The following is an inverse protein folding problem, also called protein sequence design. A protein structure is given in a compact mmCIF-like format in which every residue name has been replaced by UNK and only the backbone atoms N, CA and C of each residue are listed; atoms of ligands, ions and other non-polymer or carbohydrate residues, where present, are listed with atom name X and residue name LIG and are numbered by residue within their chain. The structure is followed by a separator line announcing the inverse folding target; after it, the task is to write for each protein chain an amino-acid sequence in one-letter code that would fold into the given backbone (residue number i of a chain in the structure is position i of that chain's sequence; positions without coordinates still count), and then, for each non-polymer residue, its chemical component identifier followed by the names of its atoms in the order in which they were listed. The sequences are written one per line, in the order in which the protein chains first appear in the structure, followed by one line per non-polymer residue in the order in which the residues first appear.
data_IF_368362707582
#
_entry.id   IF_368362707582
#
_cell.length_a   1.000
_cell.length_b   1.000
_cell.length_c   1.000
_cell.angle_alpha   90.00
_cell.angle_beta   90.00
_cell.angle_gamma   90.00
#
_symmetry.space_group_name_H-M   'P 1'
#
loop_
_entity.id
_entity.type
_entity.pdbx_description
1 polymer ?
#
# COMPACT_ATOMS: atom_id res chain seq x y z
N UNK A 1 5.26 12.03 14.94
CA UNK A 1 5.78 11.19 13.59
C UNK A 1 5.02 9.72 13.11
N UNK A 2 4.13 9.73 12.42
CA UNK A 2 3.59 8.16 12.54
C UNK A 2 4.26 7.05 11.51
N UNK A 3 5.30 6.34 12.57
CA UNK A 3 6.10 5.50 11.36
C UNK A 3 5.59 4.26 11.77
N UNK A 4 5.20 3.37 10.40
CA UNK A 4 4.68 2.01 10.86
C UNK A 4 5.56 1.07 10.38
N UNK A 5 5.11 -0.13 10.69
CA UNK A 5 5.68 -1.18 10.08
C UNK A 5 4.94 -2.38 9.91
N UNK A 6 5.08 -2.27 8.02
CA UNK A 6 4.11 -3.73 7.50
C UNK A 6 5.02 -4.97 7.07
N UNK A 7 4.28 -5.87 7.59
CA UNK A 7 4.70 -7.56 7.20
C UNK A 7 4.05 -8.03 5.85
N UNK A 8 5.08 -7.93 5.16
CA UNK A 8 4.24 -8.72 3.87
C UNK A 8 4.08 -10.30 4.17
N UNK A 9 3.67 -11.70 2.90
CA UNK A 9 3.40 -12.72 3.31
C UNK A 9 5.01 -13.27 3.01
N UNK A 10 5.75 -12.66 1.80
CA UNK A 10 7.09 -13.31 1.91
C UNK A 10 8.09 -11.58 1.31
N UNK A 11 9.43 -12.26 1.13
CA UNK A 11 10.16 -11.16 0.54
C UNK A 11 9.63 -10.34 -1.07
N UNK A 12 9.31 -11.27 -1.96
CA UNK A 12 8.80 -10.91 -2.99
C UNK A 12 7.85 -9.80 -2.62
N UNK A 13 6.58 -10.39 -2.29
CA UNK A 13 5.54 -8.88 -1.58
C UNK A 13 6.10 -7.47 -1.25
N UNK A 14 6.91 -7.98 -0.12
CA UNK A 14 7.67 -7.06 0.18
C UNK A 14 8.34 -6.12 -0.38
N UNK A 15 9.06 -6.64 -1.48
CA UNK A 15 9.59 -6.17 -2.73
C UNK A 15 9.09 -5.01 -3.53
N UNK A 16 7.83 -5.90 -4.24
CA UNK A 16 6.32 -5.36 -4.87
C UNK A 16 6.12 -4.21 -3.96
N UNK A 17 5.53 -4.43 -3.04
CA UNK A 17 5.18 -3.12 -1.86
C UNK A 17 5.84 -1.76 -2.19
N UNK A 18 7.15 -1.91 -1.75
CA UNK A 18 8.14 -1.38 -2.09
C UNK A 18 8.31 -0.55 -3.20
N UNK A 19 8.20 -1.36 -4.06
CA UNK A 19 7.94 -0.32 -5.80
C UNK A 19 7.25 0.49 -5.90
N UNK A 20 5.48 0.02 -5.27
CA UNK A 20 4.80 0.81 -5.85
C UNK A 20 5.13 2.12 -4.79
N UNK A 21 5.20 2.17 -3.73
CA UNK A 21 5.49 3.22 -2.62
C UNK A 21 6.91 3.99 -3.11
N UNK A 22 7.74 3.68 -2.87
CA UNK A 22 9.04 4.31 -3.75
C UNK A 22 9.41 4.67 -5.42
N UNK A 23 8.57 5.48 -6.23
CA UNK A 23 9.19 5.28 -7.33
C UNK A 23 9.98 6.49 -7.68
N UNK A 24 10.43 7.49 -7.10
CA UNK A 24 10.57 8.22 -7.45
C UNK A 24 11.82 9.69 -6.26
N UNK A 25 12.65 10.15 -6.52
CA UNK A 25 13.37 11.30 -5.70
C UNK A 25 12.42 11.78 -4.68
N UNK A 26 11.39 11.68 -4.76
CA UNK A 26 10.17 12.93 -4.62
C UNK A 26 9.39 12.58 -3.16
N UNK A 27 9.50 11.35 -3.13
CA UNK A 27 8.83 10.63 -1.81
C UNK A 27 7.58 10.43 -1.75
N UNK A 28 7.02 10.52 -2.89
CA UNK A 28 5.59 10.57 -3.21
C UNK A 28 5.15 9.04 -3.61
N UNK A 29 3.87 8.57 -2.24
CA UNK A 29 3.45 7.22 -3.07
C UNK A 29 2.63 7.53 -4.57
N UNK A 30 2.78 6.30 -5.24
CA UNK A 30 2.25 6.16 -6.35
C UNK A 30 0.92 5.61 -6.55
N UNK A 31 0.33 4.85 -5.32
CA UNK A 31 -0.97 4.56 -4.61
C UNK A 31 -1.72 5.53 -4.59
N UNK A 32 -3.18 5.76 -5.76
CA UNK A 32 -4.21 6.41 -6.29
C UNK A 32 -5.49 6.12 -5.45
N UNK A 33 -5.88 4.74 -4.65
CA UNK A 33 -6.56 4.41 -4.28
C UNK A 33 -6.39 3.10 -3.52
N UNK A 34 -7.30 2.64 -2.61
CA UNK A 34 -7.44 1.03 -2.25
C UNK A 34 -8.79 0.52 -3.17
N UNK A 35 -8.48 -0.62 -4.15
CA UNK A 35 -9.48 -1.17 -5.00
C UNK A 35 -10.56 -1.80 -4.08
N UNK A 36 -9.69 -2.64 -3.44
CA UNK A 36 -10.26 -4.05 -2.57
C UNK A 36 -9.74 -4.46 -1.55
N UNK A 37 -9.76 -5.27 -0.92
CA UNK A 37 -9.33 -6.21 0.57
C UNK A 37 -9.89 -7.31 0.37
N UNK A 38 -9.06 -8.65 1.00
CA UNK A 38 -9.87 -9.91 0.38
C UNK A 38 -8.67 -10.57 1.58
N UNK A 39 -9.24 -11.01 2.46
CA UNK A 39 -8.35 -11.89 3.43
C UNK A 39 -7.39 -10.84 3.69
N UNK A 40 -5.95 -11.20 3.99
CA UNK A 40 -4.84 -10.80 3.47
C UNK A 40 -4.05 -10.03 2.69
N UNK A 41 -5.16 -9.97 1.69
CA UNK A 41 -4.21 -9.27 0.43
C UNK A 41 -5.12 -8.12 -0.08
N UNK A 42 -4.09 -7.03 -0.03
CA UNK A 42 -5.03 -5.77 -0.55
C UNK A 42 -4.79 -4.78 -2.12
N UNK A 43 -5.70 -5.00 -2.84
CA UNK A 43 -5.62 -4.41 -4.05
C UNK A 43 -5.35 -2.94 -4.39
N UNK A 44 -4.42 -2.37 -4.59
CA UNK A 44 -4.51 -1.09 -5.17
C UNK A 44 -4.32 -0.61 -6.81
N UNK A 45 -4.87 0.61 -6.67
CA UNK A 45 -4.37 1.06 -8.25
C UNK A 45 -3.57 2.35 -8.06
N UNK A 46 -2.82 2.57 -8.79
CA UNK A 46 -1.74 3.23 -8.25
C UNK A 46 -2.10 4.49 -10.11
N UNK A 47 -1.14 5.60 -10.04
CA UNK A 47 -1.50 7.08 -10.97
C UNK A 47 -1.36 6.05 -12.61
N UNK A 48 -0.63 4.97 -13.07
CA UNK A 48 -0.70 4.84 -14.04
C UNK A 48 -2.20 4.27 -14.93
N UNK A 49 -2.88 3.81 -13.62
CA UNK A 49 -4.58 3.31 -14.03
C UNK A 49 -4.41 1.55 -13.57
N UNK A 50 -3.03 0.97 -13.26
CA UNK A 50 -3.29 -0.04 -13.16
C UNK A 50 -3.54 -0.71 -11.83
N UNK A 51 -4.22 -1.66 -11.97
CA UNK A 51 -4.33 -2.29 -10.47
C UNK A 51 -2.97 -3.24 -9.93
N UNK A 52 -3.11 -3.58 -9.05
CA UNK A 52 -1.54 -4.47 -8.16
C UNK A 52 -1.98 -4.90 -7.12
N UNK A 53 -2.45 -6.20 -6.95
CA UNK A 53 -2.49 -6.92 -5.28
C UNK A 53 -1.33 -6.79 -4.76
N UNK A 54 -1.03 -7.01 -3.22
CA UNK A 54 0.06 -7.17 -2.59
C UNK A 54 -0.59 -8.17 -1.48
N UNK A 55 -0.23 -9.15 -0.84
CA UNK A 55 -0.09 -10.07 0.14
C UNK A 55 0.21 -9.33 1.56
N UNK A 56 -0.40 -9.17 2.60
CA UNK A 56 -0.04 -9.02 3.61
C UNK A 56 0.40 -10.65 4.56
N UNK A 57 0.83 -10.22 5.51
CA UNK A 57 1.45 -11.57 6.36
C UNK A 57 -0.10 -12.03 7.19
N UNK A 58 -1.05 -11.42 7.77
CA UNK A 58 -2.23 -11.43 8.12
C UNK A 58 -3.15 -10.09 7.86
N UNK A 59 -4.89 -10.93 7.98
CA UNK A 59 -5.61 -9.75 7.99
C UNK A 59 -5.23 -8.73 9.19
N UNK A 60 -4.73 -8.69 10.09
CA UNK A 60 -4.15 -7.44 10.87
C UNK A 60 -3.36 -6.65 10.14
N UNK A 61 -2.21 -7.15 9.29
CA UNK A 61 -1.12 -6.17 8.88
C UNK A 61 -2.14 -5.17 7.35
N UNK A 62 -3.62 -6.06 6.85
CA UNK A 62 -4.02 -5.64 6.01
C UNK A 62 -4.89 -4.27 6.58
N UNK A 63 -5.78 -4.56 7.81
CA UNK A 63 -6.38 -3.56 8.61
C UNK A 63 -5.19 -2.42 8.66
N UNK A 64 -4.23 -2.83 9.02
CA UNK A 64 -3.36 -1.71 9.70
C UNK A 64 -2.17 -0.68 8.23
N UNK A 65 -2.34 -1.86 7.11
CA UNK A 65 -1.91 -1.05 5.88
C UNK A 65 -3.12 -0.44 5.30
N UNK A 66 -3.83 -0.40 5.27
CA UNK A 66 -5.33 -0.07 4.77
C UNK A 66 -5.95 1.44 5.55
N UNK A 67 -5.59 1.86 6.65
CA UNK A 67 -6.23 2.68 7.42
C UNK A 67 -4.90 3.97 7.48
N UNK A 68 -3.22 3.16 7.23
CA UNK A 68 -2.47 3.86 7.05
C UNK A 68 -2.46 4.90 5.59
N UNK A 69 -2.56 3.98 4.72
CA UNK A 69 -2.27 4.56 2.87
C UNK A 69 -3.20 5.51 2.89
N UNK A 70 -4.98 5.00 3.17
CA UNK A 70 -5.90 5.87 3.27
C UNK A 70 -5.88 7.45 3.59
N UNK A 71 -5.07 7.32 4.83
CA UNK A 71 -4.27 8.64 5.22
C UNK A 71 -3.79 9.38 4.36
N UNK A 72 -2.80 8.66 4.01
CA UNK A 72 -1.85 9.12 3.05
C UNK A 72 -2.02 9.57 1.69
N UNK A 73 -3.10 8.85 1.04
CA UNK A 73 -3.90 9.29 0.07
C UNK A 73 -5.35 10.62 0.18
N UNK A 74 -5.74 10.71 1.80
CA UNK A 74 -6.74 11.98 1.61
C UNK A 74 -5.68 12.95 1.94
N UNK A 75 -4.92 13.12 2.87
CA UNK A 75 -3.79 13.86 2.61
C UNK A 75 -3.54 15.20 1.63
N UNK A 76 -3.14 14.16 0.83
CA UNK A 76 -2.59 14.01 -0.87
C UNK A 76 -3.94 15.15 -1.59
N UNK A 77 -5.07 15.03 -0.86
CA UNK A 77 -6.25 15.54 -1.69
C UNK A 77 -6.59 16.94 -0.93
N UNK A 78 -5.97 17.70 0.08
CA UNK A 78 -5.90 18.76 0.30
C UNK A 78 -5.23 20.12 0.34
#
# INVERSE_FOLDING_TARGET
MNQITILCNDKYEAQKLAGLIFVNETKETYITEILNVIENEIVLSIKDKSAHSVILKDNNQVLLFADFIQSVIEKNIK
#
